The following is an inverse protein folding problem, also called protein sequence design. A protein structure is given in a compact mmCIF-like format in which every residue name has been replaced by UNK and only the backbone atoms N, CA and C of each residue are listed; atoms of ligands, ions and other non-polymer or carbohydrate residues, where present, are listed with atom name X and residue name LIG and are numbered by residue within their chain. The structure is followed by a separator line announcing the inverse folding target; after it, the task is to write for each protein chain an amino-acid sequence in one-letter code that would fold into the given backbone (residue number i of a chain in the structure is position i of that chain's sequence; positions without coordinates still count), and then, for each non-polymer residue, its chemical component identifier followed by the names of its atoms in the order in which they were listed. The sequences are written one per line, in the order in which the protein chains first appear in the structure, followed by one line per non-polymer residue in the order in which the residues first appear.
data_IF_272331344401
#
_entry.id   IF_272331344401
#
_cell.length_a   1.000
_cell.length_b   1.000
_cell.length_c   1.000
_cell.angle_alpha   90.00
_cell.angle_beta   90.00
_cell.angle_gamma   90.00
#
_symmetry.space_group_name_H-M   'P 1'
#
loop_
_entity.id
_entity.type
_entity.pdbx_description
1 polymer ?
#
# COMPACT_ATOMS: atom_id res chain seq x y z
N UNK A 1 5.04 -20.24 -26.84
CA UNK A 1 4.54 -19.62 -25.51
C UNK A 1 5.42 -18.83 -25.24
N UNK A 2 5.43 -17.06 -24.72
CA UNK A 2 6.35 -16.54 -24.71
C UNK A 2 6.81 -16.52 -22.88
N UNK A 3 8.03 -16.59 -22.73
CA UNK A 3 8.48 -16.48 -21.19
C UNK A 3 7.96 -15.35 -20.40
N UNK A 4 6.74 -15.92 -19.80
CA UNK A 4 6.16 -14.58 -18.93
C UNK A 4 6.85 -14.52 -17.40
N UNK A 5 8.09 -15.48 -17.25
CA UNK A 5 8.39 -15.40 -15.84
C UNK A 5 9.50 -13.82 -15.21
N UNK A 6 9.72 -13.68 -16.16
CA UNK A 6 10.70 -12.33 -15.67
C UNK A 6 9.58 -11.09 -15.44
N UNK A 7 8.19 -11.07 -16.05
CA UNK A 7 7.22 -9.85 -15.67
C UNK A 7 6.41 -10.32 -14.29
N UNK A 8 6.24 -11.39 -14.08
CA UNK A 8 5.87 -12.42 -13.40
C UNK A 8 6.31 -11.95 -11.76
N UNK A 9 7.81 -11.85 -11.51
CA UNK A 9 8.55 -11.54 -10.52
C UNK A 9 8.84 -9.64 -10.18
N UNK A 10 8.64 -8.86 -10.99
CA UNK A 10 8.46 -7.90 -11.02
C UNK A 10 6.83 -7.35 -10.65
N UNK A 11 6.05 -7.64 -10.88
CA UNK A 11 4.50 -7.44 -10.10
C UNK A 11 4.40 -7.84 -8.65
N UNK A 12 5.02 -8.89 -8.76
CA UNK A 12 4.85 -9.21 -7.19
C UNK A 12 5.47 -8.58 -6.16
N UNK A 13 6.60 -7.97 -6.26
CA UNK A 13 6.98 -6.73 -5.29
C UNK A 13 6.15 -5.51 -4.87
N UNK A 14 5.57 -5.21 -6.16
CA UNK A 14 4.28 -4.19 -6.12
C UNK A 14 3.14 -4.36 -5.05
N UNK A 15 2.46 -5.71 -4.98
CA UNK A 15 1.44 -5.89 -4.59
C UNK A 15 1.99 -6.62 -2.68
N UNK A 16 2.86 -6.61 -2.57
CA UNK A 16 3.40 -6.75 -1.10
C UNK A 16 3.16 -5.56 -0.26
N UNK A 17 3.24 -5.83 0.88
CA UNK A 17 2.64 -4.72 1.85
C UNK A 17 3.57 -4.48 3.00
N UNK A 18 4.05 -3.54 3.67
CA UNK A 18 4.89 -3.98 5.16
C UNK A 18 4.07 -3.64 6.24
N UNK A 19 2.54 -3.51 5.56
CA UNK A 19 1.66 -3.81 6.62
C UNK A 19 1.06 -4.94 6.95
N UNK A 20 0.35 -5.41 7.90
CA UNK A 20 -0.16 -6.70 7.67
C UNK A 20 0.71 -7.90 6.93
N UNK A 21 1.70 -8.16 7.74
CA UNK A 21 2.72 -9.39 6.86
C UNK A 21 2.48 -10.52 6.04
N UNK A 22 1.36 -10.78 7.27
CA UNK A 22 0.81 -12.21 7.14
C UNK A 22 0.04 -12.54 5.88
N UNK A 23 -1.09 -11.48 5.76
CA UNK A 23 -1.39 -11.35 4.03
C UNK A 23 -0.48 -11.46 3.14
N UNK A 24 0.51 -11.03 3.07
CA UNK A 24 1.40 -11.11 2.18
C UNK A 24 1.70 -12.87 1.92
N UNK A 25 1.22 -13.52 2.90
CA UNK A 25 1.81 -15.20 2.26
C UNK A 25 -0.04 -15.31 1.38
N UNK A 26 -1.17 -14.81 1.70
CA UNK A 26 -2.11 -15.10 0.60
C UNK A 26 -1.97 -14.31 -0.60
N UNK A 27 -1.17 -13.27 -0.83
CA UNK A 27 -0.87 -12.80 -1.96
C UNK A 27 0.03 -13.68 -2.34
N UNK A 28 1.12 -14.04 -2.48
CA UNK A 28 1.94 -14.77 -2.92
C UNK A 28 1.32 -16.54 -3.25
N UNK A 29 0.52 -16.87 -2.47
CA UNK A 29 0.02 -18.03 -2.62
C UNK A 29 -0.99 -18.29 -4.04
N UNK A 30 -1.70 -17.07 -3.82
CA UNK A 30 -2.22 -16.40 -5.20
C UNK A 30 -1.94 -16.42 -5.89
N UNK A 31 -0.75 -15.17 -6.02
CA UNK A 31 0.07 -15.01 -7.45
C UNK A 31 0.93 -16.51 -7.99
N UNK A 32 1.60 -17.17 -7.23
CA UNK A 32 2.18 -18.38 -7.45
C UNK A 32 0.88 -19.63 -8.40
N UNK A 33 -0.11 -19.72 -7.73
CA UNK A 33 -1.67 -20.46 -8.31
C UNK A 33 -1.60 -19.43 -9.66
N UNK A 34 -1.80 -18.52 -9.51
CA UNK A 34 -2.39 -17.71 -11.26
C UNK A 34 -1.03 -18.11 -12.29
N UNK A 35 0.37 -17.16 -11.74
CA UNK A 35 1.51 -18.18 -12.86
C UNK A 35 1.46 -19.59 -13.42
N UNK A 36 1.46 -20.40 -11.94
CA UNK A 36 1.16 -21.98 -12.76
C UNK A 36 -0.06 -21.76 -13.38
N UNK A 37 -1.36 -22.08 -13.12
CA UNK A 37 -1.95 -21.45 -14.26
C UNK A 37 -1.93 -21.10 -15.53
N UNK A 38 -1.18 -20.18 -15.55
CA UNK A 38 -1.43 -19.18 -17.21
C UNK A 38 -0.12 -19.56 -17.49
N UNK A 39 0.43 -21.04 -17.32
CA UNK A 39 1.62 -22.00 -17.81
C UNK A 39 3.09 -21.36 -17.60
N UNK A 40 3.23 -20.62 -16.94
CA UNK A 40 4.71 -20.36 -16.33
C UNK A 40 5.71 -21.40 -16.09
N UNK A 41 6.84 -21.34 -16.77
CA UNK A 41 7.68 -22.18 -16.78
C UNK A 41 8.56 -22.38 -15.53
N UNK A 42 8.69 -21.02 -14.96
CA UNK A 42 9.09 -20.73 -13.91
C UNK A 42 8.85 -19.79 -13.25
N UNK A 43 8.75 -19.89 -11.80
CA UNK A 43 7.94 -19.43 -10.60
C UNK A 43 8.89 -18.66 -9.70
N UNK A 44 9.23 -17.83 -9.06
CA UNK A 44 10.30 -17.49 -8.19
C UNK A 44 9.09 -16.52 -6.96
N UNK A 45 9.16 -17.12 -5.60
CA UNK A 45 8.14 -16.36 -4.47
C UNK A 45 9.26 -15.77 -3.76
N UNK A 46 9.11 -14.07 -3.14
CA UNK A 46 9.59 -13.59 -2.42
C UNK A 46 8.80 -13.59 -0.79
N UNK A 47 9.62 -14.01 0.32
CA UNK A 47 9.01 -14.34 1.57
C UNK A 47 8.14 -13.01 1.75
N UNK A 48 7.18 -13.02 2.75
CA UNK A 48 6.19 -12.25 2.78
C UNK A 48 6.84 -11.24 4.05
N UNK A 49 7.75 -11.18 4.91
CA UNK A 49 8.81 -10.54 5.31
C UNK A 49 9.41 -9.52 4.85
N UNK A 50 9.90 -9.64 3.35
CA UNK A 50 10.78 -9.45 2.66
C UNK A 50 10.79 -7.61 2.69
N UNK A 51 9.80 -7.03 2.58
CA UNK A 51 9.58 -6.02 2.85
C UNK A 51 9.84 -5.04 4.02
N UNK A 52 9.61 -6.00 5.12
CA UNK A 52 9.96 -5.42 6.70
C UNK A 52 11.31 -5.42 6.58
N UNK A 53 11.91 -6.37 6.42
CA UNK A 53 12.67 -7.44 6.99
C UNK A 53 13.54 -8.02 6.39
N UNK A 54 14.76 -8.79 6.50
CA UNK A 54 15.33 -9.69 5.68
C UNK A 54 14.85 -11.02 6.76
N UNK A 55 14.59 -11.71 5.50
CA UNK A 55 14.02 -12.88 5.63
C UNK A 55 14.61 -13.90 6.38
N UNK A 56 13.97 -14.73 7.36
CA UNK A 56 14.73 -15.76 8.29
C UNK A 56 14.35 -17.18 7.13
N UNK A 57 15.01 -18.18 8.10
CA UNK A 57 14.83 -19.51 7.45
C UNK A 57 13.43 -20.52 7.16
N UNK A 58 12.78 -19.72 8.04
CA UNK A 58 11.34 -19.87 8.07
C UNK A 58 10.28 -19.17 7.29
N UNK A 59 10.80 -17.96 7.26
CA UNK A 59 9.99 -17.10 6.36
C UNK A 59 10.74 -17.83 4.30
N UNK A 60 11.52 -18.48 4.20
CA UNK A 60 11.92 -19.45 2.94
C UNK A 60 11.49 -20.47 2.85
N UNK A 61 11.12 -20.90 4.09
CA UNK A 61 10.20 -22.50 4.20
C UNK A 61 9.12 -22.37 3.88
N UNK A 62 8.23 -21.29 4.64
CA UNK A 62 6.95 -21.01 3.72
C UNK A 62 6.52 -20.94 2.27
N UNK A 63 7.62 -19.77 1.85
CA UNK A 63 7.60 -19.56 0.53
C UNK A 63 7.55 -21.05 -0.05
N UNK A 64 8.72 -21.88 -0.19
CA UNK A 64 8.69 -22.97 -0.73
C UNK A 64 8.05 -24.00 -0.60
N UNK A 65 7.24 -24.22 0.72
CA UNK A 65 6.28 -25.09 1.09
C UNK A 65 4.56 -24.44 0.53
N UNK A 66 4.36 -23.04 0.08
CA UNK A 66 3.34 -22.78 -0.84
C UNK A 66 3.59 -23.55 -2.16
N UNK A 67 4.42 -23.59 -2.51
CA UNK A 67 5.26 -24.21 -3.93
C UNK A 67 5.08 -25.86 -3.97
N UNK A 68 5.25 -26.60 -3.13
CA UNK A 68 4.84 -27.75 -2.57
C UNK A 68 3.20 -28.01 -2.63
N UNK A 69 2.65 -27.51 -1.81
CA UNK A 69 1.14 -27.33 -1.61
C UNK A 69 0.46 -27.10 -2.58
N UNK A 70 0.73 -26.26 -3.60
CA UNK A 70 0.23 -26.39 -4.76
C UNK A 70 0.77 -27.52 -5.91
N UNK A 71 1.80 -28.19 -5.96
CA UNK A 71 1.97 -29.01 -6.69
C UNK A 71 1.90 -30.26 -6.15
N UNK A 72 1.76 -30.69 -4.72
CA UNK A 72 1.70 -32.38 -4.45
C UNK A 72 0.22 -32.41 -3.59
N UNK A 73 -0.15 -31.34 -3.15
CA UNK A 73 -1.48 -31.19 -2.49
C UNK A 73 -3.10 -30.61 -3.46
N UNK A 74 -2.72 -29.78 -4.13
CA UNK A 74 -3.86 -28.87 -5.09
C UNK A 74 -3.65 -29.99 -6.86
N UNK A 75 -2.39 -30.68 -6.91
CA UNK A 75 -2.12 -31.70 -7.62
C UNK A 75 -2.21 -30.17 -9.16
N UNK A 76 -2.18 -29.08 -9.23
CA UNK A 76 -2.21 -28.09 -10.78
C UNK A 76 -1.27 -28.61 -11.49
N UNK A 77 -0.42 -29.26 -10.87
CA UNK A 77 0.81 -29.60 -12.12
C UNK A 77 0.53 -31.00 -13.26
N UNK A 78 -0.45 -31.25 -12.98
CA UNK A 78 -0.94 -32.85 -13.30
C UNK A 78 -1.58 -32.29 -14.87
N UNK A 79 -2.07 -31.44 -15.33
CA UNK A 79 -2.66 -30.49 -15.85
C UNK A 79 -1.60 -29.87 -17.29
N UNK A 80 -1.52 -30.02 -17.97
CA UNK A 80 -1.08 -29.23 -19.16
C UNK A 80 -1.08 -27.54 -18.67
N UNK A 81 -2.61 -27.51 -19.45
CA UNK A 81 -2.59 -25.98 -19.21
C UNK A 81 -3.86 -25.81 -18.63
N UNK A 82 -4.08 -26.10 -17.37
CA UNK A 82 -5.59 -25.81 -16.28
C UNK A 82 -6.65 -24.63 -16.52
N UNK A 83 -5.82 -23.77 -17.59
CA UNK A 83 -7.05 -22.44 -18.32
C UNK A 83 -7.33 -22.47 -19.52
N UNK A 84 -6.90 -23.51 -20.17
CA UNK A 84 -7.04 -24.16 -21.34
C UNK A 84 -8.76 -24.03 -21.92
N UNK A 85 -9.17 -23.38 -22.93
CA UNK A 85 -10.22 -23.68 -23.62
C UNK A 85 -11.46 -22.75 -22.57
N UNK A 86 -11.18 -22.17 -21.73
CA UNK A 86 -11.73 -20.99 -20.80
C UNK A 86 -12.25 -19.59 -21.52
N UNK A 87 -13.09 -19.39 -22.24
CA UNK A 87 -13.70 -18.12 -22.84
C UNK A 87 -12.98 -16.83 -22.55
N UNK A 88 -12.86 -16.90 -21.66
CA UNK A 88 -12.87 -15.56 -20.42
C UNK A 88 -11.54 -15.23 -20.69
N UNK A 89 -10.57 -16.27 -20.36
CA UNK A 89 -9.29 -16.59 -20.28
C UNK A 89 -8.67 -16.15 -21.53
N UNK A 90 -9.10 -17.27 -22.34
CA UNK A 90 -8.27 -17.13 -23.71
C UNK A 90 -8.65 -15.66 -24.30
N UNK A 91 -9.62 -14.98 -24.40
CA UNK A 91 -10.30 -13.93 -24.74
C UNK A 91 -9.33 -12.58 -23.91
N UNK A 92 -9.10 -12.89 -23.11
CA UNK A 92 -8.34 -11.33 -22.13
C UNK A 92 -6.47 -11.89 -22.98
N UNK A 93 -6.43 -13.44 -22.79
CA UNK A 93 -5.02 -13.36 -23.52
C UNK A 93 -5.05 -12.62 -24.53
N UNK A 94 -5.84 -12.69 -25.42
CA UNK A 94 -6.09 -12.04 -26.99
C UNK A 94 -5.75 -10.38 -27.18
N UNK A 95 -6.46 -10.20 -26.44
CA UNK A 95 -6.87 -8.63 -25.58
C UNK A 95 -5.18 -7.77 -25.35
N UNK A 96 -4.24 -8.87 -24.10
CA UNK A 96 -3.30 -8.36 -23.59
C UNK A 96 -2.22 -8.37 -24.56
N UNK A 97 -2.12 -9.80 -25.52
CA UNK A 97 -1.27 -9.82 -26.40
C UNK A 97 -1.18 -9.03 -27.62
N UNK A 98 -2.50 -8.50 -27.97
CA UNK A 98 -2.43 -7.71 -28.94
C UNK A 98 -1.97 -5.98 -28.47
N UNK A 99 -2.50 -6.34 -26.87
CA UNK A 99 -2.25 -4.56 -26.78
C UNK A 99 -1.03 -4.52 -26.12
N UNK A 100 0.01 -5.54 -26.29
CA UNK A 100 1.70 -5.64 -25.50
C UNK A 100 1.90 -5.21 -27.25
N UNK A 101 1.33 -5.60 -27.78
CA UNK A 101 2.29 -6.06 -29.39
C UNK A 101 2.20 -4.40 -29.76
N UNK A 102 0.90 -3.84 -29.94
CA UNK A 102 0.52 -2.13 -30.07
C UNK A 102 1.48 -1.45 -29.32
N UNK A 103 2.09 -1.47 -28.18
CA UNK A 103 3.04 -0.88 -27.36
C UNK A 103 4.39 -0.94 -28.08
N UNK A 104 4.55 -1.86 -28.13
CA UNK A 104 6.06 -2.79 -28.80
C UNK A 104 6.35 -1.87 -30.21
N UNK A 105 5.36 -2.05 -30.86
CA UNK A 105 5.51 -0.97 -32.54
C UNK A 105 5.32 0.32 -32.22
N UNK A 106 4.82 0.82 -30.89
CA UNK A 106 4.71 2.43 -30.75
C UNK A 106 6.15 2.37 -30.26
N UNK A 107 6.59 1.77 -29.57
CA UNK A 107 8.41 2.41 -28.66
C UNK A 107 9.10 2.35 -29.81
N UNK A 108 8.97 1.30 -30.87
CA UNK A 108 9.77 0.84 -32.06
C UNK A 108 9.55 2.23 -32.98
N UNK A 109 8.58 2.70 -33.83
CA UNK A 109 8.36 3.17 -34.53
C UNK A 109 8.83 4.74 -34.20
N UNK A 110 9.15 5.19 -32.77
CA UNK A 110 9.61 6.38 -32.57
C UNK A 110 11.31 5.73 -32.16
N UNK A 111 11.78 4.75 -33.18
CA UNK A 111 13.44 4.59 -32.95
C UNK A 111 14.15 3.69 -31.90
N UNK A 112 13.20 2.72 -30.92
CA UNK A 112 13.11 1.67 -30.22
C UNK A 112 13.32 2.20 -28.57
N UNK A 113 13.29 0.88 -28.12
CA UNK A 113 13.40 0.97 -26.50
C UNK A 113 14.64 2.07 -25.53
N UNK A 114 15.83 1.97 -25.98
CA UNK A 114 17.07 2.76 -25.68
C UNK A 114 16.76 4.01 -25.79
N UNK A 115 16.22 4.57 -27.37
CA UNK A 115 16.10 6.06 -27.35
C UNK A 115 14.72 6.71 -26.23
N UNK A 116 14.01 5.68 -26.18
CA UNK A 116 12.88 6.34 -25.31
C UNK A 116 13.28 6.48 -24.11
N UNK A 117 13.54 5.64 -23.80
CA UNK A 117 14.01 5.27 -22.36
C UNK A 117 14.87 6.35 -22.20
N UNK A 118 15.98 6.90 -22.71
CA UNK A 118 16.86 8.33 -22.75
C UNK A 118 15.63 9.64 -23.03
N UNK A 119 14.80 9.58 -23.76
CA UNK A 119 13.94 10.41 -24.46
C UNK A 119 13.45 10.80 -23.08
N UNK A 120 12.69 10.41 -21.83
CA UNK A 120 12.04 10.41 -20.90
C UNK A 120 10.51 9.62 -21.46
N UNK A 121 10.56 9.32 -22.66
CA UNK A 121 9.29 9.19 -23.11
C UNK A 121 8.23 7.62 -22.13
N UNK A 122 9.28 7.00 -21.99
CA UNK A 122 9.23 5.12 -21.34
C UNK A 122 8.72 5.74 -19.92
N UNK A 123 9.33 6.64 -19.08
CA UNK A 123 9.12 7.37 -17.78
C UNK A 123 7.54 7.76 -17.90
N UNK A 124 7.08 8.71 -18.82
CA UNK A 124 5.64 9.31 -18.90
C UNK A 124 4.28 8.19 -19.42
N UNK A 125 4.84 7.62 -19.80
CA UNK A 125 3.84 5.78 -20.12
C UNK A 125 3.93 5.54 -18.60
N UNK A 126 4.98 5.21 -17.95
CA UNK A 126 4.36 4.60 -16.37
C UNK A 126 3.60 5.41 -15.73
N UNK A 127 4.18 6.73 -15.63
CA UNK A 127 3.81 7.89 -14.86
C UNK A 127 2.08 7.95 -15.40
N UNK A 128 1.70 7.70 -16.04
CA UNK A 128 0.46 8.10 -16.91
C UNK A 128 -0.50 6.50 -16.25
N UNK A 129 0.56 5.69 -16.54
CA UNK A 129 -0.71 4.17 -15.92
C UNK A 129 -0.69 4.15 -14.09
N UNK A 130 0.28 4.76 -13.28
CA UNK A 130 0.46 4.76 -12.17
C UNK A 130 -0.45 5.85 -11.67
N UNK A 131 -0.67 6.71 -12.39
CA UNK A 131 -1.93 7.87 -11.63
C UNK A 131 -3.05 7.34 -12.43
N UNK A 132 -3.34 6.54 -13.00
CA UNK A 132 -4.34 5.93 -12.23
C UNK A 132 -5.17 4.81 -11.87
N UNK A 133 -3.78 4.20 -11.79
CA UNK A 133 -4.08 3.12 -10.57
C UNK A 133 -4.21 3.37 -9.26
N UNK A 134 -3.10 4.88 -9.07
CA UNK A 134 -3.27 5.46 -7.96
C UNK A 134 -4.78 6.43 -7.44
N UNK A 135 -5.45 6.57 -8.38
CA UNK A 135 -6.62 6.88 -8.21
C UNK A 135 -7.97 5.83 -8.05
N UNK A 136 -7.90 4.66 -8.33
CA UNK A 136 -8.45 3.77 -8.21
C UNK A 136 -8.27 2.98 -6.96
N UNK A 137 -6.61 3.23 -6.34
CA UNK A 137 -6.34 2.75 -4.24
C UNK A 137 -7.02 4.25 -3.88
N UNK A 138 -6.77 5.20 -4.01
CA UNK A 138 -7.01 6.17 -3.36
C UNK A 138 -8.98 6.36 -2.85
N UNK A 139 -9.82 5.89 -4.22
CA UNK A 139 -11.20 6.00 -4.07
C UNK A 139 -11.54 4.55 -3.60
N UNK A 140 -10.42 3.21 -3.47
CA UNK A 140 -10.82 2.14 -3.10
C UNK A 140 -11.63 1.18 -4.19
N UNK A 141 -11.60 1.84 -5.32
CA UNK A 141 -11.85 1.16 -6.35
C UNK A 141 -11.29 -0.45 -6.36
N UNK A 142 -9.82 -0.28 -6.21
CA UNK A 142 -9.15 -1.35 -5.99
C UNK A 142 -8.20 -1.31 -4.83
N UNK A 143 -9.11 -2.54 -4.40
CA UNK A 143 -8.59 -2.88 -2.50
C UNK A 143 -6.97 -3.14 -1.90
N UNK A 144 -6.74 -2.77 -1.29
CA UNK A 144 -5.85 -3.79 -0.38
C UNK A 144 -6.19 -3.89 1.01
N UNK A 145 -6.07 -5.43 0.85
CA UNK A 145 -6.49 -6.62 1.98
C UNK A 145 -5.43 -5.84 3.10
N UNK A 146 -5.89 -5.84 4.53
CA UNK A 146 -5.30 -5.74 5.56
C UNK A 146 -4.60 -4.28 5.37
N UNK A 147 -4.82 -3.13 4.77
CA UNK A 147 -3.93 -2.10 4.01
C UNK A 147 -5.46 -1.00 4.13
N UNK A 148 -5.86 -1.12 2.70
CA UNK A 148 -6.97 0.04 2.67
C UNK A 148 -8.41 -0.13 3.04
N UNK A 149 -8.45 -1.64 3.45
CA UNK A 149 -9.71 -2.45 3.81
C UNK A 149 -9.64 -3.42 4.53
N UNK A 150 -10.06 -3.61 5.68
CA UNK A 150 -10.02 -4.61 6.91
C UNK A 150 -8.39 -3.98 7.80
N UNK A 151 -7.97 -3.29 7.90
CA UNK A 151 -6.48 -3.09 8.39
C UNK A 151 -6.57 -3.86 10.04
N UNK A 152 -5.54 -4.55 10.35
CA UNK A 152 -5.26 -4.69 11.39
C UNK A 152 -4.18 -3.23 12.66
N UNK A 153 -5.13 -2.90 13.15
CA UNK A 153 -4.77 -1.65 13.91
C UNK A 153 -3.59 -2.31 14.96
N UNK A 154 -3.72 -3.37 15.59
CA UNK A 154 -3.12 -3.47 16.65
C UNK A 154 -1.73 -4.56 16.18
N UNK A 155 -1.56 -4.71 14.89
CA UNK A 155 -0.13 -5.37 14.24
C UNK A 155 1.16 -4.56 14.64
N UNK A 156 1.89 -5.69 15.40
CA UNK A 156 3.34 -5.39 16.04
C UNK A 156 4.43 -5.40 15.47
N UNK A 157 4.84 -4.40 14.80
CA UNK A 157 5.62 -4.33 13.29
C UNK A 157 7.27 -4.25 14.06
N UNK A 158 7.32 -4.17 15.19
CA UNK A 158 8.46 -3.81 16.34
C UNK A 158 9.39 -5.34 16.38
N UNK A 159 8.45 -6.15 16.79
CA UNK A 159 8.93 -7.62 16.86
C UNK A 159 9.49 -8.13 15.52
N UNK A 160 8.99 -7.93 14.26
CA UNK A 160 9.20 -7.77 12.95
C UNK A 160 10.65 -7.45 12.73
N UNK A 161 10.84 -6.25 13.15
CA UNK A 161 11.48 -5.11 12.36
C UNK A 161 13.52 -5.60 13.49
N UNK A 162 12.79 -5.92 14.62
CA UNK A 162 13.95 -5.95 15.61
C UNK A 162 15.23 -7.56 15.35
N UNK A 163 14.56 -8.13 14.52
CA UNK A 163 15.42 -9.17 14.26
C UNK A 163 16.30 -9.13 13.17
N UNK A 164 16.26 -7.90 12.19
CA UNK A 164 16.41 -7.56 11.07
C UNK A 164 18.35 -6.44 11.48
N UNK A 165 18.16 -5.57 12.52
CA UNK A 165 19.27 -4.77 12.78
C UNK A 165 20.07 -5.69 13.46
N UNK A 166 19.84 -6.25 14.23
CA UNK A 166 21.46 -7.63 14.83
C UNK A 166 21.96 -8.19 13.91
N UNK A 167 21.32 -8.53 12.18
CA UNK A 167 22.39 -9.00 11.38
C UNK A 167 23.16 -8.30 10.53
N UNK A 168 22.66 -7.38 10.26
CA UNK A 168 23.10 -5.63 9.46
C UNK A 168 24.29 -5.28 9.94
N UNK A 169 24.74 -5.13 11.13
CA UNK A 169 25.71 -4.88 11.67
C UNK A 169 27.09 -5.87 11.90
N UNK A 170 27.17 -6.90 11.21
CA UNK A 170 28.11 -7.73 11.51
C UNK A 170 28.33 -7.85 10.17
N UNK A 171 27.60 -7.61 8.87
CA UNK A 171 28.48 -7.73 7.74
C UNK A 171 29.28 -6.33 7.04
N UNK A 172 29.26 -5.93 7.60
CA UNK A 172 30.22 -4.41 6.92
C UNK A 172 31.60 -4.84 7.42
N UNK A 173 32.60 -5.13 6.92
CA UNK A 173 33.97 -4.80 6.87
C UNK A 173 34.91 -5.81 6.35
N UNK A 174 35.73 -5.31 4.99
CA UNK A 174 36.91 -5.54 4.66
C UNK A 174 36.57 -5.56 3.13
N UNK A 175 37.23 -4.30 2.50
CA UNK A 175 37.69 -4.69 1.37
C UNK A 175 38.86 -3.66 0.89
N UNK A 176 39.48 -3.50 0.50
CA UNK A 176 40.66 -2.41 -0.17
C UNK A 176 39.69 -1.42 -0.72
N UNK A 177 40.04 -0.09 -0.31
CA UNK A 177 39.40 1.31 -0.73
C UNK A 177 39.99 1.96 -1.93
N UNK A 178 39.17 2.96 -2.26
CA UNK A 178 39.25 3.25 -3.51
C UNK A 178 40.63 3.78 -4.17
N UNK A 179 41.30 4.10 -2.97
CA UNK A 179 42.46 4.72 -3.06
C UNK A 179 43.59 4.15 -3.81
N UNK A 180 44.01 3.03 -3.71
CA UNK A 180 45.55 2.06 -4.38
C UNK A 180 45.19 1.41 -5.27
N UNK A 181 43.89 2.06 -6.14
CA UNK A 181 44.04 0.91 -7.77
C UNK A 181 43.84 2.15 -8.97
N UNK A 182 45.05 2.22 -9.57
CA UNK A 182 45.20 3.14 -10.92
C UNK A 182 44.71 1.46 -11.76
N UNK A 183 43.50 1.61 -12.28
CA UNK A 183 42.97 0.90 -13.03
C UNK A 183 42.95 1.71 -14.47
N UNK A 184 43.07 1.15 -15.85
CA UNK A 184 42.87 1.89 -16.93
C UNK A 184 41.47 1.77 -17.35
N UNK A 185 40.67 0.38 -16.98
CA UNK A 185 39.29 0.39 -17.63
C UNK A 185 39.54 -0.86 -18.57
N UNK A 186 40.40 -1.62 -18.46
CA UNK A 186 40.75 -3.34 -18.99
C UNK A 186 40.17 -4.14 -18.40
N UNK A 187 39.44 -5.15 -19.22
CA UNK A 187 38.94 -6.03 -18.28
C UNK A 187 40.15 -7.08 -17.50
N UNK A 188 40.93 -7.21 -17.95
CA UNK A 188 42.11 -7.70 -17.13
C UNK A 188 42.91 -6.66 -15.80
N UNK A 189 42.22 -5.65 -15.79
CA UNK A 189 42.79 -4.97 -14.67
C UNK A 189 41.64 -4.92 -13.76
N UNK A 190 40.35 -5.12 -14.04
CA UNK A 190 39.36 -5.50 -13.47
C UNK A 190 39.44 -6.68 -12.58
N UNK A 191 39.90 -7.53 -13.15
CA UNK A 191 39.99 -9.09 -12.63
C UNK A 191 41.12 -8.99 -11.85
N UNK A 192 42.23 -8.60 -11.88
CA UNK A 192 43.26 -8.93 -11.16
C UNK A 192 43.16 -7.86 -9.69
N UNK A 193 42.38 -6.29 -9.80
CA UNK A 193 42.09 -5.64 -8.63
C UNK A 193 40.70 -6.73 -7.78
N UNK A 194 39.88 -7.48 -9.00
CA UNK A 194 38.85 -8.62 -7.98
C UNK A 194 39.71 -9.16 -7.54
N UNK A 195 40.57 -9.79 -8.01
CA UNK A 195 41.67 -11.10 -7.18
C UNK A 195 42.42 -10.48 -6.14
N UNK A 196 42.87 -9.50 -5.95
CA UNK A 196 43.42 -8.59 -5.18
C UNK A 196 42.73 -7.91 -3.59
N UNK A 197 41.03 -8.07 -4.08
CA UNK A 197 40.06 -8.26 -2.81
C UNK A 197 39.67 -6.76 -2.99
N UNK A 198 39.50 -6.08 -4.31
CA UNK A 198 38.84 -4.85 -4.47
C UNK A 198 37.36 -5.06 -4.34
N UNK A 199 36.82 -4.17 -3.28
CA UNK A 199 35.16 -4.29 -3.01
C UNK A 199 34.35 -3.47 -4.37
N UNK A 200 33.19 -4.77 -4.90
CA UNK A 200 32.41 -4.93 -6.07
C UNK A 200 32.30 -3.11 -6.38
N UNK A 201 31.99 -2.01 -5.10
CA UNK A 201 31.62 -0.58 -5.04
C UNK A 201 32.94 0.24 -6.12
N UNK A 202 34.07 -0.18 -6.08
CA UNK A 202 35.13 -0.07 -7.14
C UNK A 202 34.86 -0.07 -8.04
N UNK A 203 35.19 -1.63 -8.47
CA UNK A 203 35.02 -2.25 -9.69
C UNK A 203 34.05 -1.64 -10.51
N UNK A 204 32.81 -1.65 -9.98
CA UNK A 204 31.58 -0.58 -10.76
C UNK A 204 31.49 0.74 -10.92
N UNK A 205 32.02 1.68 -9.99
CA UNK A 205 32.78 2.78 -10.30
C UNK A 205 33.44 2.97 -11.91
N UNK A 206 34.29 2.21 -12.21
CA UNK A 206 35.14 1.85 -13.46
C UNK A 206 33.98 1.33 -14.56
N UNK A 207 33.13 0.96 -14.41
CA UNK A 207 32.00 0.26 -15.42
C UNK A 207 30.82 1.58 -15.63
N UNK A 208 30.91 2.49 -14.43
CA UNK A 208 29.42 2.86 -14.50
C UNK A 208 29.95 4.30 -15.69
N UNK A 209 31.33 5.05 -15.42
CA UNK A 209 31.82 5.84 -15.82
C UNK A 209 31.38 6.36 -17.58
N UNK A 210 31.41 4.56 -18.16
CA UNK A 210 31.28 4.94 -19.29
C UNK A 210 29.31 4.82 -19.63
N UNK A 211 28.71 4.56 -19.13
CA UNK A 211 26.99 5.06 -19.43
C UNK A 211 26.55 5.82 -18.69
N UNK A 212 25.72 6.61 -19.87
CA UNK A 212 24.46 7.72 -20.10
C UNK A 212 23.89 7.64 -18.95
N UNK A 213 23.83 8.87 -18.10
CA UNK A 213 22.78 8.21 -16.78
C UNK A 213 21.57 8.41 -16.99
N UNK A 214 20.51 7.52 -16.79
CA UNK A 214 19.28 7.57 -17.13
C UNK A 214 18.42 7.94 -15.60
N UNK A 215 17.66 8.48 -15.60
CA UNK A 215 16.53 8.93 -14.79
C UNK A 215 15.99 7.69 -14.23
N UNK A 216 16.25 6.78 -13.39
CA UNK A 216 15.51 5.40 -12.55
C UNK A 216 14.15 6.51 -12.51
N UNK A 217 13.28 4.80 -13.36
CA UNK A 217 11.71 4.99 -12.61
C UNK A 217 12.11 4.29 -10.81
N UNK A 218 11.10 5.40 -10.84
CA UNK A 218 10.71 5.00 -9.01
C UNK A 218 10.25 3.76 -8.91
N UNK A 219 10.54 2.62 -7.93
CA UNK A 219 9.62 1.72 -7.64
C UNK A 219 8.78 1.83 -6.77
N UNK A 220 7.48 1.55 -6.86
CA UNK A 220 6.11 2.20 -6.19
C UNK A 220 5.51 0.73 -5.80
N UNK A 221 5.11 0.30 -4.29
CA UNK A 221 4.38 -0.23 -4.00
C UNK A 221 2.78 0.39 -4.09
N UNK A 222 1.78 -0.72 -3.87
CA UNK A 222 0.28 -0.25 -4.22
C UNK A 222 -0.36 0.32 -2.79
N UNK A 223 0.46 0.04 -1.44
CA UNK A 223 0.31 0.24 -0.18
C UNK A 223 1.25 1.38 0.31
N UNK A 224 2.56 1.91 -0.52
CA UNK A 224 3.32 2.69 0.16
C UNK A 224 2.84 3.91 1.10
N UNK A 225 1.50 4.29 0.08
CA UNK A 225 1.16 6.03 0.77
C UNK A 225 0.09 5.43 1.90
N UNK A 226 -0.61 4.73 2.16
CA UNK A 226 -0.98 4.23 3.42
C UNK A 226 -0.38 3.32 4.68
N UNK A 227 0.34 3.08 4.17
CA UNK A 227 1.74 2.52 5.13
C UNK A 227 2.18 3.76 6.07
N UNK A 228 2.71 4.68 4.69
CA UNK A 228 3.04 5.93 5.37
C UNK A 228 2.21 6.64 6.67
N UNK A 229 1.05 6.77 6.21
CA UNK A 229 -0.05 7.35 6.87
C UNK A 229 -0.48 6.54 8.40
N UNK A 230 -0.02 5.19 7.87
CA UNK A 230 -0.34 4.62 9.63
C UNK A 230 1.06 4.78 10.12
N UNK A 231 1.97 5.09 9.67
CA UNK A 231 3.42 4.87 9.98
C UNK A 231 3.57 6.23 11.16
N UNK A 232 2.59 7.39 10.58
CA UNK A 232 1.90 8.50 11.02
C UNK A 232 1.86 8.81 12.55
N UNK A 233 0.68 7.49 12.64
CA UNK A 233 0.02 7.15 13.68
C UNK A 233 0.84 6.19 15.16
N UNK A 234 1.50 5.51 14.24
CA UNK A 234 2.59 4.94 14.97
C UNK A 234 3.60 5.47 15.90
N UNK A 235 4.09 6.73 15.14
CA UNK A 235 5.00 7.61 15.87
C UNK A 235 3.85 8.58 17.17
N UNK A 236 2.78 8.57 16.36
CA UNK A 236 1.65 9.66 17.75
C UNK A 236 1.56 8.50 18.76
N UNK A 237 1.21 7.20 18.88
CA UNK A 237 1.31 6.06 19.61
C UNK A 237 2.48 6.25 20.54
N UNK A 238 3.66 6.57 20.19
CA UNK A 238 5.02 5.87 20.98
C UNK A 238 4.89 7.74 21.48
N UNK A 239 4.73 8.39 20.96
CA UNK A 239 4.59 10.18 21.82
C UNK A 239 3.35 9.73 23.35
N UNK A 240 2.55 10.14 22.44
CA UNK A 240 1.16 10.04 23.25
C UNK A 240 0.68 8.68 24.84
N UNK A 241 1.34 7.70 23.95
CA UNK A 241 0.59 6.55 24.82
C UNK A 241 -0.47 5.71 24.45
N UNK A 242 -1.29 6.66 23.07
CA UNK A 242 -2.72 6.08 22.65
C UNK A 242 -2.40 6.28 21.15
N UNK A 243 -3.68 5.72 20.36
CA UNK A 243 -3.56 6.40 19.09
C UNK A 243 -4.36 7.68 19.13
N UNK A 244 -4.66 8.68 17.79
CA UNK A 244 -5.36 9.18 17.43
C UNK A 244 -6.85 8.38 17.40
N UNK A 245 -7.76 9.20 18.20
CA UNK A 245 -9.25 8.10 18.16
C UNK A 245 -10.47 9.21 18.12
N UNK A 246 -11.21 8.82 16.93
CA UNK A 246 -12.46 9.89 16.83
C UNK A 246 -13.38 9.15 17.69
N UNK A 247 -14.38 9.78 18.12
CA UNK A 247 -15.64 9.68 18.73
C UNK A 247 -16.85 9.68 17.97
N UNK A 248 -17.58 8.25 17.72
CA UNK A 248 -19.07 8.41 16.56
C UNK A 248 -19.84 8.23 17.46
N UNK A 249 -20.31 9.40 17.27
CA UNK A 249 -21.74 9.86 17.15
C UNK A 249 -22.95 9.40 16.47
N UNK A 250 -23.69 8.30 17.49
CA UNK A 250 -24.65 7.45 16.62
C UNK A 250 -26.08 8.23 16.62
N UNK A 251 -26.63 8.31 15.59
CA UNK A 251 -27.88 8.94 15.87
C UNK A 251 -29.17 8.08 15.24
N UNK A 252 -30.19 8.03 16.20
CA UNK A 252 -31.60 6.87 15.53
C UNK A 252 -31.31 5.33 16.27
N UNK A 253 -31.94 4.61 15.40
CA UNK A 253 -32.00 2.96 15.93
C UNK A 253 -30.68 2.26 15.45
N UNK A 254 -30.40 1.42 15.72
CA UNK A 254 -29.16 0.27 15.37
C UNK A 254 -29.34 0.30 14.15
N UNK A 255 -30.05 0.05 13.23
CA UNK A 255 -31.04 -0.02 11.94
C UNK A 255 -30.61 0.87 11.14
N UNK A 256 -30.40 2.30 11.51
CA UNK A 256 -30.49 3.58 10.46
C UNK A 256 -28.99 3.99 11.09
N UNK A 257 -27.75 3.43 12.25
CA UNK A 257 -26.65 3.90 12.02
C UNK A 257 -25.51 2.47 11.31
N UNK A 258 -26.13 1.44 12.13
CA UNK A 258 -24.56 -0.16 12.56
C UNK A 258 -23.70 0.25 10.86
N UNK A 259 -24.80 0.05 9.63
CA UNK A 259 -23.66 0.21 8.59
C UNK A 259 -22.49 1.33 8.50
N UNK A 260 -23.30 2.51 8.67
CA UNK A 260 -22.35 3.79 8.21
C UNK A 260 -21.38 4.24 9.81
N UNK A 261 -21.90 3.30 10.68
CA UNK A 261 -20.54 3.07 11.84
C UNK A 261 -19.46 2.25 11.29
N UNK A 262 -19.97 1.10 11.05
CA UNK A 262 -18.81 -0.31 10.45
C UNK A 262 -17.95 0.48 9.34
N UNK A 263 -18.68 1.08 8.60
CA UNK A 263 -17.91 2.04 7.29
C UNK A 263 -16.50 3.24 7.86
N UNK A 264 -17.27 4.17 8.99
CA UNK A 264 -16.64 4.90 9.27
C UNK A 264 -15.31 3.96 10.11
N UNK A 265 -15.52 2.86 11.18
CA UNK A 265 -14.68 2.61 12.05
C UNK A 265 -13.43 2.14 10.80
N UNK A 266 -13.40 1.08 9.51
CA UNK A 266 -12.88 0.83 8.87
C UNK A 266 -11.77 1.76 8.14
N UNK A 267 -13.12 3.05 8.02
CA UNK A 267 -12.16 4.16 7.29
C UNK A 267 -11.19 4.46 8.25
N UNK A 268 -11.29 4.86 9.65
CA UNK A 268 -10.45 5.44 10.58
C UNK A 268 -9.54 4.88 10.41
N UNK A 269 -9.23 2.90 10.56
CA UNK A 269 -8.61 2.26 10.93
C UNK A 269 -7.37 2.02 9.53
N UNK A 270 -7.97 2.56 8.17
CA UNK A 270 -7.00 2.66 7.14
C UNK A 270 -5.85 3.90 7.94
N UNK A 271 -6.13 4.84 8.38
CA UNK A 271 -5.25 5.74 8.64
C UNK A 271 -4.52 5.26 10.19
N UNK A 272 -4.94 4.38 10.60
CA UNK A 272 -4.36 4.11 12.34
C UNK A 272 -4.84 4.92 13.44
N UNK A 273 -6.16 4.99 12.84
CA UNK A 273 -7.27 6.06 13.86
C UNK A 273 -8.28 4.92 14.46
N UNK A 274 -8.06 4.92 16.16
CA UNK A 274 -9.29 4.08 16.91
C UNK A 274 -10.61 4.91 17.00
N UNK A 275 -11.49 4.11 17.09
CA UNK A 275 -12.71 4.83 17.13
C UNK A 275 -13.24 3.98 18.18
N UNK A 276 -14.40 4.74 19.16
CA UNK A 276 -15.28 4.87 20.32
C UNK A 276 -16.66 5.41 19.58
N UNK A 277 -17.66 4.88 20.16
CA UNK A 277 -19.19 5.01 20.14
C UNK A 277 -19.91 5.44 21.07
N UNK A 278 -20.28 6.30 21.14
CA UNK A 278 -21.61 6.64 21.92
C UNK A 278 -23.27 6.68 20.82
N UNK A 279 -24.07 6.58 21.74
CA UNK A 279 -25.21 7.65 21.18
C UNK A 279 -25.78 9.03 21.41
N UNK A 280 -26.00 9.82 20.52
CA UNK A 280 -26.61 10.77 20.94
C UNK A 280 -27.81 11.34 21.90
N UNK A 281 -28.59 10.37 22.54
CA UNK A 281 -29.67 10.06 23.04
C UNK A 281 -28.99 10.24 25.14
N UNK A 282 -27.53 9.56 24.79
CA UNK A 282 -27.35 9.50 26.12
C UNK A 282 -26.98 11.07 27.00
N UNK A 283 -27.24 10.81 28.02
CA UNK A 283 -26.83 12.46 28.82
C UNK A 283 -25.71 11.86 29.21
N UNK A 284 -24.58 11.07 28.53
CA UNK A 284 -23.26 11.42 29.10
C UNK A 284 -22.36 11.92 27.64
N UNK A 285 -23.12 12.48 26.50
CA UNK A 285 -22.30 12.81 25.26
C UNK A 285 -21.43 13.82 25.52
N UNK A 286 -21.53 14.65 26.09
CA UNK A 286 -20.69 16.18 26.52
C UNK A 286 -19.92 15.88 27.41
N UNK A 287 -19.64 14.90 28.43
CA UNK A 287 -18.11 14.05 29.09
C UNK A 287 -17.91 12.85 28.41
N UNK A 288 -17.97 12.67 27.42
CA UNK A 288 -17.82 11.32 26.48
C UNK A 288 -16.61 12.77 25.42
N UNK A 289 -17.60 13.45 24.42
CA UNK A 289 -16.27 14.49 24.00
C UNK A 289 -15.51 15.77 24.38
N UNK A 290 -15.85 16.12 26.22
CA UNK A 290 -14.19 16.56 26.94
C UNK A 290 -13.69 15.07 27.23
N UNK A 291 -13.95 14.03 27.72
CA UNK A 291 -12.87 13.03 28.22
C UNK A 291 -11.30 12.93 27.46
N UNK A 292 -11.01 12.48 28.73
CA UNK A 292 -9.31 12.34 27.80
C UNK A 292 -9.56 11.29 26.84
N UNK A 293 -8.59 11.49 25.64
CA UNK A 293 -8.65 10.75 24.42
C UNK A 293 -9.48 10.90 23.02
N UNK A 294 -10.53 11.91 22.98
CA UNK A 294 -10.98 11.76 21.95
C UNK A 294 -10.41 12.97 20.96
N UNK A 295 -10.04 13.28 20.25
CA UNK A 295 -9.44 14.12 18.97
C UNK A 295 -10.73 14.42 18.12
N UNK A 296 -11.47 13.71 17.82
CA UNK A 296 -12.57 14.55 16.85
C UNK A 296 -13.61 13.54 16.67
N UNK A 297 -14.90 14.32 16.35
CA UNK A 297 -15.97 13.44 16.05
C UNK A 297 -16.47 12.74 14.83
N UNK A 298 -17.15 12.08 14.78
CA UNK A 298 -18.11 11.43 13.55
C UNK A 298 -19.47 10.98 13.68
N UNK A 299 -20.40 11.74 12.95
CA UNK A 299 -21.48 11.58 12.66
C UNK A 299 -21.76 10.57 12.07
N UNK A 300 -22.59 9.13 12.53
CA UNK A 300 -23.16 8.48 11.58
C UNK A 300 -24.41 8.36 12.35
N UNK A 301 -25.12 7.82 10.83
CA UNK A 301 -27.09 7.45 10.43
C UNK A 301 -27.40 7.19 9.23
N UNK A 302 -28.51 6.91 9.15
CA UNK A 302 -28.72 6.81 7.95
C UNK A 302 -29.47 8.20 7.34
N UNK A 303 -29.85 8.59 5.91
CA UNK A 303 -30.26 9.49 5.26
C UNK A 303 -31.27 10.12 5.75
N UNK A 304 -32.30 9.31 5.95
CA UNK A 304 -33.90 9.34 6.58
C UNK A 304 -33.51 10.44 7.83
N UNK A 305 -32.98 9.86 8.94
CA UNK A 305 -32.38 10.64 10.36
C UNK A 305 -31.35 11.26 9.86
N UNK A 306 -30.58 11.77 9.18
CA UNK A 306 -29.90 13.17 9.10
C UNK A 306 -31.13 13.94 8.12
N UNK A 307 -32.30 13.88 7.31
CA UNK A 307 -32.72 14.80 7.02
C UNK A 307 -33.88 15.53 8.01
N UNK A 308 -33.79 14.37 9.25
CA UNK A 308 -34.74 14.68 10.69
C UNK A 308 -34.13 15.41 11.60
N UNK A 309 -32.35 15.15 11.79
CA UNK A 309 -32.23 15.49 13.10
C UNK A 309 -30.68 15.94 13.41
N UNK A 310 -30.24 15.76 11.81
CA UNK A 310 -28.58 16.29 12.03
C UNK A 310 -28.45 17.88 12.04
N UNK A 311 -29.18 18.95 11.58
CA UNK A 311 -29.39 20.04 11.65
C UNK A 311 -28.81 20.44 13.66
N UNK A 312 -30.16 20.14 13.90
CA UNK A 312 -29.92 20.41 15.31
C UNK A 312 -28.73 19.29 16.31
N UNK A 313 -28.25 18.20 16.02
CA UNK A 313 -27.60 17.01 16.49
C UNK A 313 -26.04 18.02 16.15
N UNK A 314 -25.87 18.82 14.72
CA UNK A 314 -24.63 19.59 14.51
C UNK A 314 -24.53 20.85 15.30
N UNK A 315 -25.51 21.80 15.68
CA UNK A 315 -25.29 22.79 16.84
C UNK A 315 -25.29 22.24 18.30
N UNK A 316 -26.23 21.37 18.24
CA UNK A 316 -25.75 20.80 19.56
C UNK A 316 -24.42 20.29 19.94
N UNK A 317 -23.71 19.62 19.00
CA UNK A 317 -22.30 19.43 19.20
C UNK A 317 -21.21 20.14 18.99
N UNK A 318 -21.45 21.39 18.65
CA UNK A 318 -21.00 22.60 17.83
C UNK A 318 -20.97 23.57 19.43
N UNK A 319 -21.82 22.99 20.26
CA UNK A 319 -21.93 24.09 21.63
C UNK A 319 -21.54 23.16 22.83
N UNK A 320 -20.63 22.09 22.33
CA UNK A 320 -20.00 21.10 23.29
C UNK A 320 -18.75 21.57 23.41
N UNK A 321 -18.26 21.46 21.79
CA UNK A 321 -16.98 21.82 21.79
C UNK A 321 -16.38 21.77 20.21
N UNK A 322 -14.77 22.70 20.02
CA UNK A 322 -14.52 23.42 19.36
C UNK A 322 -13.74 22.12 18.44
N UNK A 323 -13.64 20.42 18.60
CA UNK A 323 -12.75 19.78 17.79
C UNK A 323 -13.46 19.76 16.54
N UNK A 324 -12.82 18.93 15.60
CA UNK A 324 -13.26 18.39 14.27
C UNK A 324 -14.55 17.64 14.02
N UNK A 325 -15.79 18.22 12.99
CA UNK A 325 -16.76 17.44 13.56
C UNK A 325 -16.94 16.68 12.10
N UNK A 326 -16.54 15.14 11.96
CA UNK A 326 -16.63 14.63 10.42
C UNK A 326 -18.10 14.21 10.00
N UNK A 327 -18.80 14.00 9.29
CA UNK A 327 -20.02 13.21 8.71
C UNK A 327 -20.03 12.49 7.65
N UNK A 328 -20.47 11.02 8.08
CA UNK A 328 -20.65 9.93 7.30
C UNK A 328 -21.86 9.76 6.20
N UNK A 329 -21.31 10.68 4.90
CA UNK A 329 -21.98 10.53 4.07
C UNK A 329 -21.81 11.39 2.75
N UNK A 330 -22.13 11.44 1.75
CA UNK A 330 -21.82 11.61 0.61
C UNK A 330 -21.65 13.30 0.42
N UNK A 331 -21.39 14.27 0.28
CA UNK A 331 -21.65 15.67 0.38
C UNK A 331 -23.17 16.27 -0.79
N UNK A 332 -23.78 16.96 -0.58
CA UNK A 332 -25.07 17.04 -1.27
C UNK A 332 -25.03 18.19 -1.08
N UNK A 333 -26.05 18.78 -1.71
CA UNK A 333 -26.66 20.46 -1.98
C UNK A 333 -27.30 21.12 -0.61
N UNK A 334 -27.87 20.06 -0.14
CA UNK A 334 -28.86 19.28 0.88
C UNK A 334 -27.79 19.80 2.65
N UNK A 335 -26.87 19.00 2.50
CA UNK A 335 -25.95 19.12 3.50
C UNK A 335 -24.70 20.04 3.44
N UNK A 336 -24.47 20.64 2.35
CA UNK A 336 -23.20 21.77 2.24
C UNK A 336 -23.70 22.74 3.34
N UNK A 337 -25.28 23.44 3.69
CA UNK A 337 -25.30 24.58 5.00
C UNK A 337 -24.90 24.32 5.63
N UNK A 338 -24.73 23.13 6.14
CA UNK A 338 -24.29 22.25 7.46
C UNK A 338 -22.73 22.72 7.71
N UNK A 339 -22.42 23.38 6.81
CA UNK A 339 -20.43 23.43 7.11
C UNK A 339 -20.68 24.43 8.14
N UNK A 340 -21.29 25.89 7.59
CA UNK A 340 -21.63 27.16 8.05
C UNK A 340 -21.36 26.91 9.82
N UNK A 341 -22.50 25.86 10.18
CA UNK A 341 -22.79 25.75 11.16
C UNK A 341 -21.98 24.53 12.15
N UNK A 342 -20.94 24.36 11.49
CA UNK A 342 -19.52 23.84 12.03
C UNK A 342 -19.83 22.33 12.00
N UNK A 343 -20.35 21.75 10.29
CA UNK A 343 -19.49 20.65 9.92
C UNK A 343 -18.28 20.30 9.31
N UNK A 344 -17.12 19.99 9.68
CA UNK A 344 -15.62 20.32 8.81
C UNK A 344 -15.90 19.42 7.57
N UNK A 345 -16.01 17.87 7.97
CA UNK A 345 -15.69 17.46 6.64
C UNK A 345 -16.78 16.21 6.22
N UNK A 346 -16.83 15.30 5.32
CA UNK A 346 -17.74 14.33 5.11
C UNK A 346 -16.78 12.66 4.19
N UNK A 347 -17.22 11.75 4.68
CA UNK A 347 -16.58 10.39 4.29
C UNK A 347 -17.56 9.48 4.26
N UNK A 348 -17.14 9.12 2.64
CA UNK A 348 -18.34 8.21 1.82
C UNK A 348 -17.29 7.45 0.84
N UNK A 349 -17.70 6.10 0.74
CA UNK A 349 -17.72 5.15 -0.31
C UNK A 349 -17.16 5.97 -1.94
N UNK A 350 -15.96 5.65 -2.00
CA UNK A 350 -15.56 6.66 -3.65
C UNK A 350 -14.58 8.27 -3.10
N UNK A 351 -14.37 7.97 -1.75
CA UNK A 351 -14.06 9.47 -2.03
C UNK A 351 -12.44 9.15 -2.15
N UNK A 352 -11.41 10.21 -1.75
CA UNK A 352 -10.21 10.23 -1.71
C UNK A 352 -10.04 10.06 -0.28
N UNK A 353 -9.69 9.00 0.05
CA UNK A 353 -9.22 8.22 1.22
C UNK A 353 -7.93 8.83 1.62
N UNK A 354 -6.86 8.85 1.29
CA UNK A 354 -5.78 9.09 1.24
C UNK A 354 -5.94 10.93 1.88
N UNK A 355 -6.20 11.79 0.89
CA UNK A 355 -6.48 13.53 0.84
C UNK A 355 -7.22 12.79 2.62
N UNK A 356 -8.51 12.82 2.57
CA UNK A 356 -9.48 12.99 3.18
C UNK A 356 -8.53 12.70 4.93
N UNK A 357 -7.70 11.63 5.09
CA UNK A 357 -7.38 11.05 6.35
C UNK A 357 -6.03 11.71 6.65
N UNK A 358 -5.51 12.43 5.58
CA UNK A 358 -4.45 13.06 5.75
C UNK A 358 -4.97 14.53 6.26
N UNK A 359 -5.88 15.35 5.51
CA UNK A 359 -6.37 16.44 5.93
C UNK A 359 -6.96 16.16 7.66
N UNK A 360 -7.62 15.15 8.14
CA UNK A 360 -7.86 14.95 9.28
C UNK A 360 -6.95 14.53 10.59
N UNK A 361 -5.58 13.86 9.84
CA UNK A 361 -4.20 13.81 10.46
C UNK A 361 -3.58 15.31 11.05
N UNK A 362 -3.59 15.97 9.96
CA UNK A 362 -3.19 17.73 9.77
C UNK A 362 -3.65 18.58 10.77
N UNK A 363 -5.26 18.57 10.86
CA UNK A 363 -6.04 19.23 11.55
C UNK A 363 -5.96 18.79 13.03
N UNK A 364 -5.88 17.55 13.60
CA UNK A 364 -5.43 17.08 14.87
C UNK A 364 -4.07 17.12 15.15
N UNK A 365 -2.91 17.38 14.42
CA UNK A 365 -1.59 17.22 14.67
C UNK A 365 -0.72 16.18 14.57
N UNK A 366 -1.03 15.05 14.25
CA UNK A 366 -0.42 13.60 13.97
C UNK A 366 0.37 13.63 12.60
N UNK A 367 0.81 14.65 11.82
CA UNK A 367 0.99 15.10 10.78
C UNK A 367 2.61 14.10 11.17
N UNK A 368 3.08 13.39 10.72
CA UNK A 368 4.67 12.75 10.69
C UNK A 368 6.00 14.45 10.83
N UNK A 369 5.99 14.68 11.64
CA UNK A 369 7.42 15.42 11.75
C UNK A 369 8.35 15.26 12.27
#
# INVERSE_FOLDING_TARGET
RSDSSAASDVYKRQVLSGRDVSVNMLRASCACFSAVAGGADTVTLFPHTQIVSAPSSSDRRIIRNIQNVLKHESFIANVADPAGGSFYVENLTDIFAQKSWEIFQLIESKGGFSKQLLAGSIYEMVEKAWKVRKNNLDTRRDSVTGVSSFPDLYENLEKIKAVVEKKLKSQSKTGLGSNDLALDGSFDDLFKAAGQGAHLSVLAKFLGERAKAIKPIKARRLSEDFERLRDNSDVWLNKKKRRPTGLIIRLGKPVDYNARVVFAQNYMAVGGIETQEIDMSNGDVEKAINGQGIDFLIICSSDRVYEEILEVSVKSLRSMTQKMIVLASKPSKQLEPLKVLGLDKFIYSGDKILDTLQDIAEEIGFNGT
#
